data_IF_608547891087
#
_entry.id   IF_608547891087
#
_cell.length_a   1.000
_cell.length_b   1.000
_cell.length_c   1.000
_cell.angle_alpha   90.00
_cell.angle_beta   90.00
_cell.angle_gamma   90.00
#
_symmetry.space_group_name_H-M   'P 1'
#
loop_
_entity.id
_entity.type
_entity.pdbx_description
1 polymer ?
#
# COMPACT_ATOMS: atom_id res chain seq x y z
N UNK A 1 13.82 -7.56 -10.57
CA UNK A 1 13.81 -8.23 -11.45
C UNK A 1 12.64 -7.55 -11.91
N UNK A 2 12.26 -6.46 -12.89
CA UNK A 2 11.15 -5.65 -13.02
C UNK A 2 10.41 -6.74 -14.13
N UNK A 3 9.58 -7.23 -14.23
CA UNK A 3 8.62 -7.84 -15.78
C UNK A 3 7.36 -7.70 -15.45
N UNK A 4 6.92 -6.65 -16.00
CA UNK A 4 5.31 -7.11 -16.11
C UNK A 4 5.56 -5.92 -17.78
N UNK A 5 5.24 -6.75 -18.85
CA UNK A 5 4.70 -6.02 -20.05
C UNK A 5 4.66 -7.02 -21.13
N UNK A 6 3.10 -7.14 -21.61
CA UNK A 6 2.71 -5.36 -22.09
C UNK A 6 1.30 -6.26 -22.75
N UNK A 7 0.46 -4.62 -22.40
CA UNK A 7 -0.68 -4.40 -23.49
C UNK A 7 -1.88 -5.16 -24.08
N UNK A 8 -3.39 -5.05 -23.65
CA UNK A 8 -4.30 -5.16 -24.23
C UNK A 8 -4.55 -3.95 -24.24
N UNK A 9 -5.08 -2.91 -25.02
CA UNK A 9 -6.50 -2.32 -25.12
C UNK A 9 -7.61 -3.15 -24.90
N UNK A 10 -8.44 -2.28 -24.57
CA UNK A 10 -10.10 -2.27 -24.58
C UNK A 10 -10.74 -1.78 -22.96
N UNK A 11 -11.75 -0.66 -23.55
CA UNK A 11 -12.30 0.11 -22.67
C UNK A 11 -13.05 -0.82 -21.28
N UNK A 12 -12.89 -0.63 -20.10
CA UNK A 12 -13.57 -0.94 -19.18
C UNK A 12 -14.91 -0.67 -18.65
N UNK A 13 -15.47 -1.61 -19.12
CA UNK A 13 -17.47 -0.92 -18.42
C UNK A 13 -17.32 -1.80 -17.67
N UNK A 14 -17.54 -1.07 -16.43
CA UNK A 14 -17.19 -1.81 -14.78
C UNK A 14 -18.87 -2.90 -14.44
N UNK A 15 -18.47 -3.52 -14.70
CA UNK A 15 -19.81 -4.97 -13.82
C UNK A 15 -19.47 -5.38 -12.74
N UNK A 16 -20.20 -5.05 -11.45
CA UNK A 16 -19.68 -5.46 -10.06
C UNK A 16 -19.00 -6.78 -9.75
N UNK A 17 -18.95 -7.75 -10.57
CA UNK A 17 -19.57 -9.29 -10.19
C UNK A 17 -18.28 -10.17 -9.38
N UNK A 18 -16.86 -9.35 -10.08
CA UNK A 18 -15.78 -10.72 -10.14
C UNK A 18 -15.07 -10.31 -8.45
N UNK A 19 -14.84 -9.27 -7.92
CA UNK A 19 -14.75 -9.17 -6.47
C UNK A 19 -14.50 -9.89 -5.04
N UNK A 20 -15.97 -10.10 -5.30
CA UNK A 20 -16.91 -11.19 -4.55
C UNK A 20 -16.27 -12.33 -4.57
N UNK A 21 -16.23 -13.06 -5.32
CA UNK A 21 -15.16 -14.14 -5.51
C UNK A 21 -14.33 -14.70 -5.06
N UNK A 22 -12.79 -13.49 -5.15
CA UNK A 22 -11.74 -13.86 -5.13
C UNK A 22 -11.47 -13.02 -3.53
N UNK A 23 -12.35 -12.14 -2.95
CA UNK A 23 -12.24 -12.36 -1.64
C UNK A 23 -13.09 -13.64 -0.57
N UNK A 24 -13.59 -14.35 -1.07
CA UNK A 24 -14.05 -15.62 -0.76
C UNK A 24 -12.82 -16.69 -0.79
N UNK A 25 -11.91 -16.53 -2.07
CA UNK A 25 -10.72 -17.46 -1.64
C UNK A 25 -9.83 -16.58 -0.94
N UNK A 26 -9.38 -16.17 -0.71
CA UNK A 26 -8.35 -15.72 0.53
C UNK A 26 -9.17 -15.46 1.89
N UNK A 27 -10.34 -14.81 1.92
CA UNK A 27 -10.89 -15.19 3.35
C UNK A 27 -10.84 -16.73 3.53
N UNK A 28 -11.27 -17.77 2.61
CA UNK A 28 -11.47 -19.14 2.64
C UNK A 28 -9.83 -19.77 3.38
N UNK A 29 -8.52 -19.58 2.27
CA UNK A 29 -7.60 -19.69 2.95
C UNK A 29 -7.10 -18.78 4.36
N UNK A 30 -7.46 -17.72 5.30
CA UNK A 30 -6.85 -16.96 6.10
C UNK A 30 -8.02 -18.13 6.73
N UNK A 31 -9.15 -18.04 6.88
CA UNK A 31 -10.28 -19.05 7.67
C UNK A 31 -10.01 -20.31 8.32
N UNK A 32 -9.32 -21.01 7.20
CA UNK A 32 -8.71 -22.53 7.60
C UNK A 32 -7.35 -22.43 8.52
N UNK A 33 -6.62 -21.42 9.19
CA UNK A 33 -5.72 -21.17 9.59
C UNK A 33 -6.20 -19.73 11.00
N UNK A 34 -6.27 -20.65 11.88
CA UNK A 34 -6.76 -20.00 13.13
C UNK A 34 -5.54 -19.09 13.61
N UNK A 35 -6.14 -17.55 12.85
CA UNK A 35 -5.15 -16.16 13.32
C UNK A 35 -3.75 -16.45 13.01
N UNK A 36 -2.78 -17.29 12.17
CA UNK A 36 -1.62 -17.63 12.23
C UNK A 36 -1.52 -17.07 10.96
N UNK A 37 0.01 -16.36 11.10
CA UNK A 37 0.91 -16.35 9.70
C UNK A 37 0.76 -17.24 8.55
N UNK A 38 0.56 -16.94 7.48
CA UNK A 38 0.63 -18.17 6.24
C UNK A 38 2.20 -18.59 6.33
N UNK A 39 2.00 -19.94 6.51
CA UNK A 39 3.47 -20.60 5.70
C UNK A 39 3.77 -20.14 4.60
N UNK A 40 5.50 -20.12 4.35
CA UNK A 40 6.26 -19.81 3.15
C UNK A 40 5.91 -20.16 2.62
N UNK A 41 5.69 -21.32 1.95
CA UNK A 41 4.98 -21.70 1.00
C UNK A 41 3.98 -21.78 0.66
N UNK A 42 3.01 -21.36 0.95
CA UNK A 42 1.35 -20.63 0.33
C UNK A 42 1.17 -19.30 0.86
N UNK A 43 2.27 -18.43 0.42
CA UNK A 43 2.04 -16.97 0.47
C UNK A 43 1.51 -17.01 -1.35
N UNK A 44 0.44 -16.69 -1.52
CA UNK A 44 0.15 -16.23 -3.29
C UNK A 44 0.53 -15.02 -3.15
N UNK A 45 1.56 -15.06 -4.52
CA UNK A 45 1.81 -13.55 -5.26
C UNK A 45 0.73 -12.91 -5.86
N UNK A 46 0.84 -11.56 -5.53
CA UNK A 46 0.30 -10.89 -5.75
C UNK A 46 0.68 -9.40 -6.71
N UNK A 47 0.68 -9.28 -8.10
CA UNK A 47 1.14 -7.86 -9.19
C UNK A 47 0.42 -6.55 -8.28
N UNK A 48 1.11 -5.99 -7.81
CA UNK A 48 1.01 -4.53 -7.56
C UNK A 48 1.07 -3.74 -7.88
N UNK A 49 -0.26 -2.55 -8.53
CA UNK A 49 -0.13 -1.69 -9.52
C UNK A 49 -0.14 -0.75 -9.23
N UNK A 50 0.73 0.47 -9.18
CA UNK A 50 0.28 1.55 -8.52
C UNK A 50 0.11 2.51 -9.71
N UNK A 51 -0.83 2.77 -9.82
CA UNK A 51 -1.67 3.88 -10.67
C UNK A 51 -1.47 5.77 -10.47
N UNK A 52 -1.26 6.53 -11.09
CA UNK A 52 -1.37 7.93 -10.97
C UNK A 52 -3.21 8.27 -10.58
N UNK A 53 -2.97 9.63 -10.20
CA UNK A 53 -4.57 10.06 -9.98
C UNK A 53 -5.22 9.62 -10.81
N UNK A 54 -5.34 9.60 -12.10
CA UNK A 54 -5.99 9.41 -13.38
C UNK A 54 -6.38 8.00 -13.91
N UNK A 55 -5.38 7.12 -13.06
CA UNK A 55 -5.67 5.47 -13.23
C UNK A 55 -4.60 5.44 -14.20
N UNK A 56 -3.57 5.47 -14.76
CA UNK A 56 -2.05 5.44 -15.74
C UNK A 56 -1.73 4.76 -14.68
N UNK A 57 -0.79 3.46 -15.41
CA UNK A 57 -0.18 2.70 -14.70
C UNK A 57 1.38 3.66 -14.41
N UNK A 58 2.18 3.82 -13.31
CA UNK A 58 3.00 4.46 -13.30
C UNK A 58 4.32 3.14 -13.09
N UNK A 59 3.44 1.87 -12.13
CA UNK A 59 4.61 1.22 -11.87
C UNK A 59 4.00 -0.44 -11.33
N UNK A 60 4.55 -1.18 -11.50
CA UNK A 60 4.01 -2.16 -11.00
C UNK A 60 4.87 -3.47 -10.98
N UNK A 61 4.64 -4.36 -9.87
CA UNK A 61 6.03 -5.32 -8.99
C UNK A 61 5.28 -6.25 -8.47
N UNK A 62 5.57 -7.44 -8.52
CA UNK A 62 5.27 -7.95 -7.25
C UNK A 62 5.53 -8.33 -5.73
N UNK A 63 4.30 -8.80 -5.09
CA UNK A 63 4.54 -9.34 -3.67
C UNK A 63 3.88 -10.33 -3.09
N UNK A 64 4.49 -10.53 -1.89
CA UNK A 64 3.81 -11.96 -1.24
C UNK A 64 2.57 -11.81 -0.22
N UNK A 65 1.16 -12.21 -0.04
CA UNK A 65 0.76 -11.90 0.59
C UNK A 65 0.84 -12.68 2.16
N UNK A 66 0.95 -11.85 3.42
CA UNK A 66 0.92 -11.99 4.44
C UNK A 66 0.06 -12.41 5.34
N UNK A 67 -0.73 -11.26 4.84
CA UNK A 67 -2.33 -11.00 5.66
C UNK A 67 -3.30 -10.66 4.73
N UNK A 68 -4.57 -10.75 4.95
CA UNK A 68 -5.96 -10.41 4.24
C UNK A 68 -6.92 -10.66 5.30
N UNK A 69 -8.20 -9.06 4.94
CA UNK A 69 -9.49 -9.23 5.89
C UNK A 69 -10.60 -8.93 4.64
N UNK A 70 -11.42 -8.59 5.12
CA UNK A 70 -12.61 -7.90 4.27
C UNK A 70 -12.75 -6.63 4.04
N UNK A 71 -11.41 -5.38 4.56
CA UNK A 71 -10.72 -4.44 4.38
C UNK A 71 -9.62 -4.07 3.75
N UNK A 72 -8.58 -5.05 4.34
CA UNK A 72 -7.48 -5.07 3.63
C UNK A 72 -6.61 -6.27 3.48
N UNK A 73 -5.29 -5.65 2.67
CA UNK A 73 -4.49 -6.56 2.29
C UNK A 73 -3.03 -6.40 2.68
N UNK A 74 -2.24 -7.22 3.58
CA UNK A 74 -0.88 -6.60 3.40
C UNK A 74 -0.20 -7.39 2.85
N UNK A 75 0.95 -7.09 2.07
CA UNK A 75 1.82 -7.60 1.15
C UNK A 75 3.38 -7.39 1.67
N UNK A 76 4.12 -8.48 1.57
CA UNK A 76 5.67 -8.07 1.72
C UNK A 76 6.50 -7.94 0.21
N UNK A 77 6.71 -6.71 0.00
CA UNK A 77 7.57 -7.00 -1.41
C UNK A 77 9.47 -6.27 -0.85
N UNK A 78 10.06 -6.31 -2.04
CA UNK A 78 11.62 -5.85 -1.75
C UNK A 78 11.58 -4.94 -2.60
N UNK A 79 12.21 -3.07 -1.89
CA UNK A 79 12.99 -1.96 -2.54
C UNK A 79 13.75 -2.92 -3.55
N UNK A 80 13.66 -2.58 -4.88
CA UNK A 80 14.40 -2.85 -6.09
C UNK A 80 15.21 -1.94 -6.73
N UNK A 81 15.26 -0.66 -6.30
CA UNK A 81 15.29 1.05 -6.92
C UNK A 81 16.77 1.21 -6.41
N UNK A 82 17.31 2.39 -6.81
CA UNK A 82 18.46 3.20 -5.93
C UNK A 82 17.87 3.66 -5.08
N UNK A 83 18.92 3.79 -4.43
CA UNK A 83 19.17 3.79 -2.42
C UNK A 83 18.66 5.41 -2.17
N UNK A 84 17.48 5.98 -1.65
CA UNK A 84 17.43 7.73 -1.42
C UNK A 84 16.89 7.32 0.18
N UNK A 85 17.38 8.48 0.50
CA UNK A 85 16.82 9.36 1.75
C UNK A 85 15.55 9.81 1.88
N UNK A 86 14.46 10.26 2.44
CA UNK A 86 13.33 10.60 1.79
C UNK A 86 12.95 11.28 3.37
N UNK A 87 13.64 12.45 3.67
CA UNK A 87 13.42 12.62 5.51
C UNK A 87 13.66 12.33 6.49
N UNK A 88 15.00 11.47 6.05
CA UNK A 88 15.39 10.99 7.67
C UNK A 88 14.95 9.50 6.92
N UNK A 89 13.76 8.94 6.27
CA UNK A 89 13.67 7.80 5.65
C UNK A 89 14.65 7.14 4.72
N UNK A 90 15.32 6.46 5.22
CA UNK A 90 16.57 5.60 4.38
C UNK A 90 16.25 4.18 3.62
N UNK A 91 15.91 4.19 2.58
CA UNK A 91 15.33 3.45 1.93
C UNK A 91 16.65 3.06 0.77
N UNK A 92 16.86 1.60 0.33
CA UNK A 92 17.92 0.64 0.13
C UNK A 92 17.57 -0.12 -0.26
N UNK A 93 18.09 -0.63 -1.59
CA UNK A 93 17.90 -2.10 -2.52
C UNK A 93 18.11 -3.37 -1.42
N UNK A 94 16.57 -4.09 -1.57
CA UNK A 94 16.68 -5.04 -0.71
C UNK A 94 16.43 -4.93 0.51
N UNK A 95 15.75 -3.86 1.24
CA UNK A 95 14.66 -3.17 2.14
C UNK A 95 13.09 -3.81 2.26
N UNK A 96 12.85 -4.53 2.94
CA UNK A 96 11.94 -5.18 3.11
C UNK A 96 10.51 -4.04 3.37
N UNK A 97 9.60 -4.39 2.41
CA UNK A 97 8.41 -3.64 2.54
C UNK A 97 7.27 -4.23 2.84
N UNK A 98 6.68 -3.83 4.15
CA UNK A 98 5.32 -4.19 4.59
C UNK A 98 4.05 -3.59 4.46
N UNK A 99 4.04 -3.92 3.46
CA UNK A 99 2.70 -2.90 2.57
C UNK A 99 1.25 -3.33 2.78
N UNK A 100 0.73 -2.34 4.00
CA UNK A 100 -0.76 -2.83 3.80
C UNK A 100 -1.51 -1.99 3.02
N UNK A 101 -2.40 -2.33 2.19
CA UNK A 101 -3.32 -1.32 1.38
C UNK A 101 -5.07 -1.72 1.80
N UNK A 102 -5.54 -0.72 2.01
CA UNK A 102 -6.91 -0.66 2.24
C UNK A 102 -8.17 -0.31 1.72
N UNK A 103 -9.01 -1.12 1.57
CA UNK A 103 -10.33 -1.38 0.17
C UNK A 103 -11.39 -0.30 0.94
N UNK A 104 -11.18 0.37 1.98
CA UNK A 104 -12.35 1.46 2.33
C UNK A 104 -11.16 2.78 2.90
N UNK A 105 -10.07 3.11 3.15
CA UNK A 105 -9.42 4.02 3.51
C UNK A 105 -8.84 4.30 2.39
N UNK A 106 -9.11 5.80 2.63
CA UNK A 106 -8.04 6.34 1.40
C UNK A 106 -6.25 6.48 1.61
N UNK A 107 -5.77 5.77 1.69
CA UNK A 107 -4.34 5.67 1.98
C UNK A 107 -4.14 4.30 2.17
N UNK A 108 -2.46 3.89 1.75
CA UNK A 108 -1.53 2.76 2.58
C UNK A 108 -0.70 3.24 3.18
N UNK A 109 -0.77 2.12 3.71
CA UNK A 109 1.41 2.33 4.87
C UNK A 109 1.97 1.21 4.99
N UNK A 110 3.03 1.87 4.30
CA UNK A 110 4.66 0.73 4.37
C UNK A 110 5.30 0.76 5.53
N UNK A 111 4.98 -0.88 6.14
CA UNK A 111 6.34 -0.53 7.57
C UNK A 111 7.74 -0.80 6.24
N UNK A 112 9.00 -0.17 6.74
CA UNK A 112 10.12 -0.53 6.06
C UNK A 112 11.00 -0.89 7.03
N UNK A 113 11.77 -2.02 6.61
CA UNK A 113 12.67 -2.88 7.69
C UNK A 113 14.06 -2.81 6.74
N UNK A 114 15.30 -2.88 7.23
CA UNK A 114 16.61 -3.04 6.99
C UNK A 114 15.97 -4.45 5.82
N UNK A 115 16.71 -4.55 4.56
CA UNK A 115 16.73 -6.07 4.41
C UNK A 115 17.44 -7.53 4.86
N UNK A 116 18.60 -7.11 5.43
CA UNK A 116 19.20 -8.01 6.19
C UNK A 116 19.60 -8.08 7.52
N UNK A 117 19.09 -7.17 8.20
CA UNK A 117 19.07 -6.95 9.69
C UNK A 117 17.58 -6.98 10.46
N UNK A 118 16.53 -7.05 9.44
CA UNK A 118 15.50 -6.42 9.64
C UNK A 118 14.63 -5.34 11.02
N UNK A 119 16.02 -4.48 10.97
CA UNK A 119 15.44 -3.32 11.95
C UNK A 119 14.91 -2.78 11.60
N UNK A 120 13.76 -1.77 11.59
CA UNK A 120 12.69 -1.33 12.12
C UNK A 120 13.39 -0.09 11.60
N UNK A 121 12.98 0.76 10.19
CA UNK A 121 13.21 1.93 9.27
C UNK A 121 12.30 3.33 9.56
N UNK A 122 11.09 2.82 9.62
CA UNK A 122 9.75 3.83 9.79
C UNK A 122 9.02 3.53 8.60
N UNK A 123 7.94 4.36 8.82
CA UNK A 123 6.48 3.85 7.87
C UNK A 123 6.61 4.92 6.26
N UNK A 124 6.48 4.91 5.41
CA UNK A 124 6.17 5.50 4.02
C UNK A 124 4.38 5.20 4.24
N UNK A 125 3.41 6.43 4.01
CA UNK A 125 2.42 6.29 3.53
C UNK A 125 1.70 7.37 2.41
N UNK A 126 1.25 6.72 1.44
CA UNK A 126 0.33 7.25 0.52
C UNK A 126 -1.15 7.35 0.59
N UNK A 127 -1.04 8.94 0.01
CA UNK A 127 -2.76 9.08 -0.06
C UNK A 127 -3.12 8.71 -1.17
N UNK A 128 -4.12 7.82 -0.92
CA UNK A 128 -4.71 6.73 -2.28
C UNK A 128 -6.29 7.08 -2.80
N UNK A 129 -6.55 6.51 -3.52
CA UNK A 129 -7.92 5.89 -3.44
C UNK A 129 -8.16 4.76 -2.78
N UNK A 130 -9.35 4.08 -2.35
CA UNK A 130 -9.37 3.24 -1.57
C UNK A 130 -9.06 2.10 -2.73
N UNK A 131 -8.05 0.92 -2.57
CA UNK A 131 -7.55 0.19 -3.21
C UNK A 131 -8.54 -0.93 -3.87
N UNK A 132 -8.44 -1.48 -5.42
CA UNK A 132 -9.48 -2.78 -5.77
C UNK A 132 -8.43 -4.08 -6.02
N UNK A 133 -8.68 -5.02 -6.10
CA UNK A 133 -8.33 -6.27 -6.46
C UNK A 133 -8.82 -6.84 -7.76
N UNK A 134 -8.56 -7.51 -8.39
CA UNK A 134 -8.99 -7.59 -9.66
C UNK A 134 -7.97 -9.27 -10.40
N UNK A 135 -8.55 -10.49 -9.71
CA UNK A 135 -8.05 -11.26 -9.66
C UNK A 135 -6.57 -11.49 -8.64
N UNK A 136 -5.37 -11.67 -9.02
CA UNK A 136 -4.34 -11.56 -8.53
C UNK A 136 -3.02 -10.31 -8.71
N UNK A 137 -4.27 -9.23 -9.38
CA UNK A 137 -3.62 -7.72 -9.56
C UNK A 137 -4.20 -6.57 -8.61
N UNK A 138 -3.41 -6.29 -7.52
CA UNK A 138 -4.04 -5.10 -6.62
C UNK A 138 -3.16 -3.92 -7.17
N UNK A 139 -4.59 -2.97 -7.11
CA UNK A 139 -4.44 -1.58 -8.12
C UNK A 139 -4.78 -0.67 -6.74
N UNK A 140 -3.71 0.14 -6.78
CA UNK A 140 -3.87 1.61 -5.82
C UNK A 140 -3.85 2.96 -6.38
N UNK A 141 -4.63 3.82 -6.70
CA UNK A 141 -4.40 4.95 -7.60
C UNK A 141 -3.47 5.90 -6.57
N UNK A 142 -2.49 6.62 -7.12
CA UNK A 142 -2.23 7.72 -5.84
C UNK A 142 -2.72 9.35 -6.22
N UNK A 143 -2.64 10.03 -4.91
CA UNK A 143 -2.93 11.55 -4.87
C UNK A 143 -1.92 12.28 -4.95
N UNK A 144 -0.83 11.92 -5.08
CA UNK A 144 0.50 12.59 -4.88
C UNK A 144 0.72 13.48 -3.34
N UNK A 145 0.06 13.01 -2.60
CA UNK A 145 0.17 13.20 -1.45
C UNK A 145 0.80 12.18 -0.15
N UNK A 146 1.95 12.60 0.68
CA UNK A 146 2.48 11.60 1.01
C UNK A 146 2.82 11.82 2.64
N UNK A 147 3.00 10.96 3.43
CA UNK A 147 3.51 11.18 5.08
C UNK A 147 4.58 9.95 5.09
N UNK A 148 5.68 10.92 5.40
CA UNK A 148 6.47 9.99 6.50
C UNK A 148 6.95 9.89 8.22
N UNK A 149 6.70 8.94 9.04
CA UNK A 149 7.12 8.48 10.10
C UNK A 149 8.25 8.11 10.38
N UNK A 150 8.80 8.73 10.99
CA UNK A 150 10.00 8.54 11.78
C UNK A 150 9.45 7.13 12.70
N UNK A 151 10.75 6.65 13.51
CA UNK A 151 10.94 5.65 14.46
C UNK A 151 10.12 6.32 15.72
N UNK A 152 10.42 7.27 16.10
CA UNK A 152 10.99 8.37 17.42
C UNK A 152 9.35 9.24 16.80
N UNK A 153 8.51 9.03 16.14
CA UNK A 153 6.95 9.09 15.56
C UNK A 153 7.11 11.14 15.57
N UNK A 154 8.82 11.36 14.84
CA UNK A 154 8.51 13.05 13.83
C UNK A 154 7.66 12.28 12.59
N UNK A 155 6.84 13.24 11.89
CA UNK A 155 5.79 13.10 10.82
C UNK A 155 6.61 14.28 9.86
N UNK A 156 6.62 13.90 8.61
CA UNK A 156 7.16 14.89 7.71
C UNK A 156 5.45 14.71 6.59
N UNK A 157 5.27 15.88 5.96
CA UNK A 157 4.00 15.83 5.38
C UNK A 157 4.78 15.88 3.78
N UNK A 158 4.33 15.36 2.80
CA UNK A 158 5.05 15.63 1.01
C UNK A 158 4.42 15.55 0.64
N UNK A 159 5.02 16.48 -0.53
CA UNK A 159 4.02 16.52 -2.20
C UNK A 159 2.80 17.49 -1.94
N UNK A 160 3.13 18.17 -1.20
CA UNK A 160 1.74 19.16 -1.03
C UNK A 160 1.49 19.95 -2.32
N UNK A 161 2.58 20.38 -3.17
CA UNK A 161 2.11 21.12 -3.83
C UNK A 161 1.53 20.49 -5.70
N UNK A 162 2.51 18.94 -5.33
CA UNK A 162 1.90 17.93 -6.44
C UNK A 162 0.25 17.63 -6.48
N UNK A 163 -0.47 17.52 -5.13
CA UNK A 163 -1.34 17.12 -4.42
C UNK A 163 -2.30 18.02 -5.15
N UNK A 164 -2.01 19.75 -4.61
CA UNK A 164 -2.89 20.68 -4.74
C UNK A 164 -2.81 20.63 -6.07
N UNK A 165 -2.17 21.08 -7.10
CA UNK A 165 -1.85 20.61 -9.16
C UNK A 165 -3.11 20.01 -9.56
N UNK A 166 -3.30 18.86 -9.02
CA UNK A 166 -4.30 17.64 -9.21
C UNK A 166 -5.79 17.86 -9.51
N UNK A 167 -6.12 18.03 -10.66
CA UNK A 167 -7.65 18.67 -10.65
C UNK A 167 -8.64 17.24 -10.20
N UNK A 168 -8.78 17.11 -9.35
CA UNK A 168 -9.70 16.24 -8.06
C UNK A 168 -11.27 17.28 -7.96
N UNK A 169 -11.96 16.27 -7.81
CA UNK A 169 -13.22 16.89 -7.48
C UNK A 169 -13.15 17.35 -5.49
N UNK A 170 -13.98 18.22 -5.50
CA UNK A 170 -14.00 18.48 -3.96
C UNK A 170 -14.25 17.69 -2.70
N UNK A 171 -15.13 16.45 -2.91
CA UNK A 171 -15.42 15.76 -1.99
C UNK A 171 -13.85 14.43 -1.56
N UNK A 172 -13.42 14.39 -3.07
CA UNK A 172 -12.08 13.39 -3.22
C UNK A 172 -11.08 14.27 -2.44
N UNK A 173 -10.57 15.57 -2.72
CA UNK A 173 -9.92 16.44 -1.94
C UNK A 173 -9.66 16.16 -0.36
N UNK A 174 -11.44 16.52 -0.24
CA UNK A 174 -11.80 16.07 1.46
C UNK A 174 -11.62 15.08 2.17
N UNK A 175 -11.54 14.01 1.26
CA UNK A 175 -11.17 12.38 1.61
C UNK A 175 -9.62 12.33 1.48
N UNK A 176 -8.59 13.20 0.74
CA UNK A 176 -7.51 12.84 1.09
C UNK A 176 -6.67 13.68 2.48
N UNK A 177 -7.90 15.07 2.31
CA UNK A 177 -7.03 15.50 3.80
C UNK A 177 -7.63 14.74 5.07
N UNK A 178 -8.88 14.30 5.31
CA UNK A 178 -8.90 13.76 6.05
C UNK A 178 -8.02 12.44 6.77
N UNK A 179 -7.74 11.98 5.64
CA UNK A 179 -7.17 10.46 5.44
C UNK A 179 -5.47 11.12 5.83
N UNK A 180 -5.25 11.85 5.30
CA UNK A 180 -3.52 12.59 5.73
C UNK A 180 -3.66 12.85 7.76
N UNK A 181 -5.21 13.92 8.15
CA UNK A 181 -5.55 14.22 9.39
C UNK A 181 -5.08 12.83 10.19
N UNK A 182 -6.24 11.73 9.75
CA UNK A 182 -6.37 10.68 10.34
C UNK A 182 -5.44 10.34 10.77
N UNK A 183 -4.23 9.47 9.59
CA UNK A 183 -2.32 9.24 9.92
C UNK A 183 -1.60 10.20 10.56
N UNK A 184 -1.56 11.26 10.67
CA UNK A 184 -0.93 12.14 11.77
C UNK A 184 -1.63 11.85 13.32
N UNK A 185 -2.84 11.46 13.07
CA UNK A 185 -3.29 11.15 14.58
C UNK A 185 -2.95 10.24 15.39
N UNK A 186 -3.22 8.74 14.31
CA UNK A 186 -2.39 7.39 14.81
C UNK A 186 -1.28 7.58 14.77
N UNK A 187 -0.25 8.03 13.96
CA UNK A 187 0.93 8.47 14.20
C UNK A 187 1.54 8.73 15.45
N UNK A 188 0.89 10.00 16.06
CA UNK A 188 1.05 10.70 17.54
C UNK A 188 0.56 9.79 18.49
N UNK A 189 -0.37 9.20 18.23
CA UNK A 189 -1.37 8.11 19.49
C UNK A 189 -0.61 7.17 19.30
N UNK A 190 0.52 6.67 18.32
CA UNK A 190 0.99 5.24 18.24
C UNK A 190 -0.15 3.87 18.40
N UNK A 191 -0.90 4.40 17.47
CA UNK A 191 -1.84 3.25 17.51
C UNK A 191 -1.80 3.00 15.87
N UNK A 192 -2.87 1.88 15.89
CA UNK A 192 -2.68 1.12 14.09
C UNK A 192 -2.83 2.11 13.34
N UNK A 193 -2.19 1.92 11.77
CA UNK A 193 -0.88 1.26 12.02
C UNK A 193 -0.15 1.05 12.02
N UNK A 194 0.36 2.17 13.33
CA UNK A 194 1.92 2.58 13.70
C UNK A 194 2.36 1.91 15.11
N UNK A 195 1.70 1.14 15.13
CA UNK A 195 2.08 0.03 16.33
C UNK A 195 3.63 -0.89 16.12
N UNK A 196 4.10 -0.53 16.47
CA UNK A 196 5.65 -1.34 16.83
C UNK A 196 5.01 -2.82 17.67
N UNK A 197 4.84 -4.17 17.12
CA UNK A 197 4.43 -5.08 17.73
C UNK A 197 5.63 -5.34 18.98
N UNK A 198 5.55 -5.44 20.01
CA UNK A 198 6.89 -6.00 21.06
C UNK A 198 7.41 -7.08 20.76
#
# INVERSE_FOLDING_TARGET
MSHCSARGDRGWSHSPSSAGKLRSFYTRLAYRHNGGRMPPELQAQVSIHKLDAHGSELWCYDGFVLSTSDTQITLEARFDREAVDIHGLQLRNGDRFVETFYFDRWYNVFAIYHGETNAFKGWYCNITRPAWMDSHHLYAEDLALDLIVLPDRQVSVMDQEQFEALKLPGFERNKAHAALDELIRLAQAAEDPFRLDP
#
